data_IF_739224914955
#
_entry.id   IF_739224914955
#
_cell.length_a   1.000
_cell.length_b   1.000
_cell.length_c   1.000
_cell.angle_alpha   90.00
_cell.angle_beta   90.00
_cell.angle_gamma   90.00
#
_symmetry.space_group_name_H-M   'P 1'
#
loop_
_entity.id
_entity.type
_entity.pdbx_description
1 polymer ?
#
# COMPACT_ATOMS: atom_id res chain seq x y z
N UNK A 1 -31.11 7.66 29.45
CA UNK A 1 -30.92 6.97 27.96
C UNK A 1 -31.09 8.43 27.27
N UNK A 2 -29.58 8.69 26.96
CA UNK A 2 -29.48 9.53 26.24
C UNK A 2 -29.36 9.12 24.92
N UNK A 3 -30.10 9.57 24.09
CA UNK A 3 -30.63 9.54 22.67
C UNK A 3 -29.44 10.70 21.71
N UNK A 4 -28.17 9.97 21.85
CA UNK A 4 -27.36 10.76 21.14
C UNK A 4 -28.35 11.10 19.59
N UNK A 5 -28.45 12.28 18.96
CA UNK A 5 -28.84 12.12 17.47
C UNK A 5 -28.07 11.27 16.99
N UNK A 6 -27.68 11.18 15.34
CA UNK A 6 -26.77 10.58 14.65
C UNK A 6 -26.25 11.62 14.13
N UNK A 7 -24.91 12.03 14.23
CA UNK A 7 -24.26 12.72 13.32
C UNK A 7 -24.51 12.59 11.83
N UNK A 8 -24.12 13.87 11.55
CA UNK A 8 -24.68 14.33 9.49
C UNK A 8 -23.09 13.87 9.38
N UNK A 9 -22.99 14.11 8.18
CA UNK A 9 -21.83 14.50 6.77
C UNK A 9 -21.24 15.51 7.84
N UNK A 10 -22.11 16.82 7.68
CA UNK A 10 -21.66 18.24 7.75
C UNK A 10 -21.07 18.14 9.19
N UNK A 11 -21.75 17.43 10.07
CA UNK A 11 -21.02 17.32 11.48
C UNK A 11 -19.88 16.78 11.61
N UNK A 12 -19.79 15.57 10.58
CA UNK A 12 -18.38 14.96 10.21
C UNK A 12 -16.98 15.56 10.23
N UNK A 13 -18.03 16.33 8.88
CA UNK A 13 -16.74 17.26 8.16
C UNK A 13 -15.96 18.37 9.11
N UNK A 14 -17.03 19.24 9.98
CA UNK A 14 -16.75 20.13 10.90
C UNK A 14 -15.88 19.81 12.09
N UNK A 15 -15.91 18.61 12.69
CA UNK A 15 -15.43 17.90 13.09
C UNK A 15 -14.04 17.43 13.18
N UNK A 16 -13.68 17.00 11.43
CA UNK A 16 -12.87 16.54 10.82
C UNK A 16 -11.84 17.66 10.68
N UNK A 17 -12.21 19.08 10.65
CA UNK A 17 -11.20 20.56 10.37
C UNK A 17 -10.59 20.57 11.77
N UNK A 18 -11.54 20.89 13.18
CA UNK A 18 -10.85 20.60 14.55
C UNK A 18 -9.46 19.37 14.41
N UNK A 19 -9.98 18.16 13.93
CA UNK A 19 -9.40 17.42 14.50
C UNK A 19 -7.85 16.63 13.14
N UNK A 20 -8.31 17.39 12.56
CA UNK A 20 -7.51 17.10 11.38
C UNK A 20 -7.53 15.79 10.51
N UNK A 21 -7.99 14.83 11.29
CA UNK A 21 -8.64 13.42 10.81
C UNK A 21 -9.97 12.78 11.64
N UNK A 22 -11.07 12.25 11.20
CA UNK A 22 -11.87 11.41 12.01
C UNK A 22 -12.13 10.19 11.39
N UNK A 23 -12.73 8.85 12.08
CA UNK A 23 -13.07 8.21 11.73
C UNK A 23 -13.84 7.54 12.96
N UNK A 24 -15.23 7.05 12.62
CA UNK A 24 -16.50 7.22 12.83
C UNK A 24 -17.15 6.30 12.65
N UNK A 25 -18.94 6.24 12.92
CA UNK A 25 -19.48 5.57 12.04
C UNK A 25 -20.73 6.18 11.31
N UNK A 26 -20.65 5.36 9.70
CA UNK A 26 -21.19 6.08 8.98
C UNK A 26 -22.36 7.38 8.85
N UNK A 27 -22.46 8.24 8.93
CA UNK A 27 -23.93 8.64 9.24
C UNK A 27 -24.87 8.37 8.05
N UNK A 28 -24.48 7.70 6.50
CA UNK A 28 -25.46 7.69 5.85
C UNK A 28 -25.73 5.89 5.70
N UNK A 29 -24.88 5.22 6.00
CA UNK A 29 -25.21 3.66 6.03
C UNK A 29 -25.18 3.54 7.43
N UNK A 30 -25.12 4.05 8.61
CA UNK A 30 -25.14 3.24 10.08
C UNK A 30 -23.98 2.64 10.29
N UNK A 31 -22.81 2.47 9.08
CA UNK A 31 -21.70 1.62 9.52
C UNK A 31 -20.73 1.59 10.28
N UNK A 32 -21.00 0.63 11.48
CA UNK A 32 -19.97 1.19 12.41
C UNK A 32 -18.65 1.11 12.24
N UNK A 33 -17.49 2.42 12.61
CA UNK A 33 -16.54 2.58 12.57
C UNK A 33 -15.79 2.95 10.75
N UNK A 34 -16.71 2.81 9.78
CA UNK A 34 -16.87 2.30 8.14
C UNK A 34 -16.43 3.86 7.63
N UNK A 35 -16.85 4.64 8.39
CA UNK A 35 -16.44 6.52 7.82
C UNK A 35 -14.95 6.89 7.97
N UNK A 36 -14.41 7.39 7.34
CA UNK A 36 -13.23 8.29 7.52
C UNK A 36 -13.55 9.52 6.80
N UNK A 37 -13.07 10.62 7.81
CA UNK A 37 -12.95 12.06 7.32
C UNK A 37 -11.16 12.91 7.02
N UNK A 38 -10.67 13.45 6.11
CA UNK A 38 -8.93 13.85 6.85
C UNK A 38 -9.53 15.22 5.99
N UNK A 39 -9.12 16.14 6.95
CA UNK A 39 -8.71 17.71 6.35
C UNK A 39 -7.16 18.10 5.70
N UNK A 40 -7.19 18.83 4.43
CA UNK A 40 -5.89 19.28 4.05
C UNK A 40 -6.37 20.65 3.90
N UNK A 41 -5.36 20.92 5.19
CA UNK A 41 -5.04 21.95 5.41
C UNK A 41 -4.62 23.34 4.34
N UNK A 42 -3.76 22.85 3.06
CA UNK A 42 -2.98 23.32 2.42
C UNK A 42 -4.54 23.59 1.06
N UNK A 43 -4.96 22.76 0.80
CA UNK A 43 -6.37 23.07 0.18
C UNK A 43 -7.63 23.14 0.81
N UNK A 44 -7.56 23.55 2.15
CA UNK A 44 -9.05 23.58 2.35
C UNK A 44 -9.91 22.86 2.15
N UNK A 45 -9.73 21.42 1.69
CA UNK A 45 -10.83 20.52 1.68
C UNK A 45 -11.01 19.50 2.71
N UNK A 46 -11.73 18.68 2.94
CA UNK A 46 -12.20 17.41 3.75
C UNK A 46 -13.00 16.71 2.85
N UNK A 47 -11.57 15.24 2.84
CA UNK A 47 -11.57 14.25 2.11
C UNK A 47 -12.83 12.82 2.64
N UNK A 48 -13.76 12.37 2.21
CA UNK A 48 -14.42 11.44 3.35
C UNK A 48 -14.67 10.27 2.52
N UNK A 49 -14.58 8.71 3.09
CA UNK A 49 -15.01 8.10 2.40
C UNK A 49 -15.76 6.92 3.46
N UNK A 50 -16.52 6.28 3.03
CA UNK A 50 -17.16 5.31 3.73
C UNK A 50 -16.52 3.72 3.11
N UNK A 51 -16.23 2.88 3.90
CA UNK A 51 -15.73 1.58 3.90
C UNK A 51 -16.92 0.83 3.55
N UNK A 52 -17.79 0.62 3.35
CA UNK A 52 -19.26 -0.12 3.09
C UNK A 52 -19.09 -0.31 1.71
N UNK A 53 -19.29 -1.44 1.48
CA UNK A 53 -19.44 -2.22 -0.13
C UNK A 53 -20.66 -1.65 -1.01
N UNK A 54 -21.30 -1.51 -0.12
CA UNK A 54 -22.82 -1.00 -0.28
C UNK A 54 -23.56 0.45 -0.42
N UNK A 55 -22.20 1.38 0.24
CA UNK A 55 -22.43 2.61 0.59
C UNK A 55 -21.60 4.09 -0.02
N UNK A 56 -22.28 4.60 -1.34
CA UNK A 56 -21.47 5.40 -1.12
C UNK A 56 -20.89 7.00 -1.25
N UNK A 57 -21.10 6.50 0.30
CA UNK A 57 -20.75 8.04 1.27
C UNK A 57 -19.30 8.42 0.73
N UNK A 58 -18.88 8.85 -0.09
CA UNK A 58 -17.49 9.47 -0.44
C UNK A 58 -17.76 10.66 -1.09
N UNK A 59 -16.59 11.84 -0.89
CA UNK A 59 -16.81 13.07 -1.83
C UNK A 59 -15.38 13.99 -1.34
N UNK A 60 -15.66 15.18 -1.73
CA UNK A 60 -14.43 16.35 -1.29
C UNK A 60 -15.30 17.38 -1.06
N UNK A 61 -15.34 17.73 0.19
CA UNK A 61 -15.56 19.30 0.59
C UNK A 61 -14.92 20.28 0.73
N UNK A 62 -15.01 21.21 0.59
CA UNK A 62 -14.38 22.44 0.18
C UNK A 62 -14.76 23.38 2.04
N UNK A 63 -13.91 23.71 2.88
CA UNK A 63 -14.69 24.42 3.90
C UNK A 63 -14.01 25.42 4.25
N UNK A 64 -13.99 26.56 5.16
CA UNK A 64 -13.74 27.84 4.69
C UNK A 64 -14.50 28.79 4.00
N UNK A 65 -14.86 28.50 2.95
CA UNK A 65 -15.53 29.77 2.38
C UNK A 65 -17.27 29.93 2.82
N UNK A 66 -17.15 30.55 3.34
CA UNK A 66 -18.43 31.50 3.93
C UNK A 66 -19.35 31.73 2.35
N UNK A 67 -20.41 30.61 2.61
CA UNK A 67 -21.54 30.80 1.50
C UNK A 67 -22.89 31.81 1.60
N UNK A 68 -22.46 32.99 1.76
CA UNK A 68 -22.82 34.78 1.72
C UNK A 68 -21.73 35.14 0.79
N UNK A 69 -22.17 35.22 0.03
CA UNK A 69 -22.36 36.73 -1.19
C UNK A 69 -22.32 35.91 -2.82
N UNK A 70 -23.39 36.30 -3.44
CA UNK A 70 -23.40 36.42 -4.70
C UNK A 70 -22.29 37.29 -4.82
N UNK A 71 -21.41 37.11 -5.95
CA UNK A 71 -20.57 38.05 -6.52
C UNK A 71 -20.01 36.98 -7.59
N UNK A 72 -20.90 36.59 -8.49
CA UNK A 72 -19.93 36.29 -9.95
C UNK A 72 -19.75 37.38 -10.62
N UNK A 73 -18.12 37.63 -10.22
CA UNK A 73 -17.30 38.42 -10.97
C UNK A 73 -15.46 38.37 -10.92
N UNK A 74 -15.20 37.41 -9.97
CA UNK A 74 -14.31 37.71 -9.87
C UNK A 74 -13.47 36.13 -9.29
N UNK A 75 -13.15 35.53 -10.37
CA UNK A 75 -12.59 34.42 -10.74
C UNK A 75 -11.64 34.36 -11.97
N UNK A 76 -11.04 35.45 -11.88
CA UNK A 76 -9.27 35.41 -11.98
C UNK A 76 -9.09 33.77 -11.94
N UNK A 77 -8.62 32.61 -12.31
CA UNK A 77 -8.05 31.35 -11.92
C UNK A 77 -6.89 31.92 -11.49
N UNK A 78 -6.12 32.16 -10.68
CA UNK A 78 -4.72 32.24 -10.27
C UNK A 78 -3.90 30.99 -11.28
N UNK A 79 -3.46 31.69 -11.55
CA UNK A 79 -1.94 30.95 -12.38
C UNK A 79 -2.14 29.39 -11.54
N UNK A 80 -2.47 28.14 -12.15
CA UNK A 80 -1.80 27.04 -11.69
C UNK A 80 -0.11 27.21 -11.08
N UNK A 81 -0.29 27.94 -9.85
CA UNK A 81 1.14 27.43 -9.35
C UNK A 81 0.83 26.38 -8.88
N UNK A 82 1.89 25.66 -9.75
CA UNK A 82 1.86 23.78 -9.48
C UNK A 82 2.22 23.94 -8.23
N UNK A 83 1.03 23.29 -7.17
CA UNK A 83 1.81 23.01 -6.00
C UNK A 83 2.67 22.23 -6.03
N UNK A 84 3.86 22.23 -5.71
CA UNK A 84 5.17 21.40 -5.91
C UNK A 84 4.59 20.62 -3.95
N UNK A 85 3.78 19.38 -4.73
CA UNK A 85 3.97 18.63 -3.47
C UNK A 85 5.57 18.04 -3.41
N UNK A 86 6.06 18.96 -1.91
CA UNK A 86 7.46 19.19 -1.57
C UNK A 86 7.40 17.52 -1.74
N UNK A 87 8.22 16.62 -2.93
CA UNK A 87 8.56 15.00 -2.73
C UNK A 87 9.60 15.17 -1.97
N UNK A 88 9.43 14.75 -0.98
CA UNK A 88 11.06 14.22 -0.46
C UNK A 88 11.90 13.93 -1.58
N UNK A 89 12.45 14.22 -2.16
CA UNK A 89 13.56 13.63 -3.06
C UNK A 89 14.55 13.30 -2.94
N UNK A 90 14.54 13.03 -1.18
CA UNK A 90 15.92 12.01 -0.71
C UNK A 90 15.66 11.49 0.67
N UNK A 91 16.40 9.65 0.81
CA UNK A 91 15.73 9.27 2.01
C UNK A 91 16.32 9.77 3.16
N UNK A 92 15.60 9.92 4.18
CA UNK A 92 16.11 10.53 5.08
C UNK A 92 17.24 9.65 6.28
N UNK A 93 18.05 8.45 5.55
CA UNK A 93 19.34 7.95 5.63
C UNK A 93 19.72 8.28 6.89
N UNK A 94 19.69 9.54 7.58
CA UNK A 94 20.66 9.63 9.12
C UNK A 94 19.71 9.13 10.45
N UNK A 95 18.49 8.36 10.16
CA UNK A 95 17.59 8.10 11.05
C UNK A 95 17.50 6.61 10.86
N UNK A 96 18.40 5.87 9.44
CA UNK A 96 18.15 4.48 9.26
C UNK A 96 19.65 3.98 9.71
N UNK A 97 19.34 2.81 10.84
CA UNK A 97 19.98 1.88 11.25
C UNK A 97 20.30 0.75 11.02
N UNK A 98 20.68 -0.17 11.37
CA UNK A 98 20.83 -1.57 11.05
C UNK A 98 19.70 -2.26 12.03
N UNK A 99 18.77 -3.00 11.97
CA UNK A 99 17.75 -3.65 12.65
C UNK A 99 18.55 -4.40 13.74
N UNK A 100 19.44 -4.69 14.12
CA UNK A 100 20.09 -5.69 15.18
C UNK A 100 19.85 -4.85 16.49
N UNK A 101 20.20 -3.44 15.92
CA UNK A 101 20.26 -2.37 16.90
C UNK A 101 18.66 -2.22 18.01
N UNK A 102 17.51 -3.23 17.51
CA UNK A 102 16.04 -3.18 17.75
C UNK A 102 15.76 -3.72 18.29
N UNK A 103 15.61 -4.64 19.22
CA UNK A 103 15.08 -6.33 19.61
C UNK A 103 13.50 -6.67 18.51
N UNK A 104 12.83 -5.00 18.74
CA UNK A 104 11.62 -5.35 18.25
C UNK A 104 11.31 -5.87 16.75
N UNK A 105 12.27 -4.78 15.78
CA UNK A 105 12.52 -4.76 14.60
C UNK A 105 13.30 -6.29 14.33
N UNK A 106 14.27 -6.79 15.01
CA UNK A 106 14.63 -8.19 15.11
C UNK A 106 13.52 -9.21 14.99
N UNK A 107 12.98 -9.23 16.10
CA UNK A 107 11.62 -10.10 16.39
C UNK A 107 10.56 -9.86 15.32
N UNK A 108 10.45 -8.66 14.53
CA UNK A 108 9.74 -8.51 13.46
C UNK A 108 9.95 -8.99 12.36
N UNK A 109 11.03 -9.34 11.88
CA UNK A 109 11.82 -9.52 10.56
C UNK A 109 11.61 -11.03 11.10
N UNK A 110 11.91 -11.96 12.00
CA UNK A 110 11.78 -13.15 12.65
C UNK A 110 10.31 -13.93 11.92
N UNK A 111 9.55 -13.13 12.55
CA UNK A 111 8.48 -13.31 12.66
C UNK A 111 7.21 -13.33 11.16
N UNK A 112 8.22 -12.26 10.13
CA UNK A 112 7.53 -12.15 8.90
C UNK A 112 8.76 -12.87 8.04
N UNK A 113 9.73 -14.24 8.34
CA UNK A 113 10.57 -14.71 7.31
C UNK A 113 11.27 -13.85 7.12
N UNK A 114 11.82 -12.65 6.94
CA UNK A 114 12.68 -11.64 6.48
C UNK A 114 14.30 -11.92 7.42
N UNK A 115 14.41 -12.33 8.09
CA UNK A 115 15.55 -12.16 9.04
C UNK A 115 16.92 -12.78 8.35
N UNK A 116 16.53 -14.24 7.73
CA UNK A 116 17.43 -14.91 6.81
C UNK A 116 18.35 -14.11 5.66
N UNK A 117 17.09 -13.54 5.23
CA UNK A 117 17.38 -12.96 3.59
C UNK A 117 17.80 -11.67 4.25
N UNK A 118 18.09 -11.19 4.71
CA UNK A 118 18.31 -9.62 5.85
C UNK A 118 20.14 -10.16 5.95
N UNK A 119 20.34 -11.05 7.12
CA UNK A 119 21.51 -11.20 6.90
C UNK A 119 22.63 -12.43 5.60
N UNK A 120 21.62 -12.67 4.82
CA UNK A 120 22.60 -13.12 3.63
C UNK A 120 22.42 -12.07 2.35
N UNK A 121 22.06 -10.48 3.05
CA UNK A 121 22.12 -9.86 2.14
C UNK A 121 21.28 -9.82 0.85
N UNK A 122 20.15 -10.96 0.51
CA UNK A 122 19.47 -10.47 -0.76
C UNK A 122 17.82 -9.59 -0.12
N UNK A 123 18.26 -8.45 0.70
CA UNK A 123 16.86 -7.99 1.03
C UNK A 123 17.89 -6.54 1.58
N UNK A 124 17.27 -5.38 1.43
CA UNK A 124 18.04 -4.37 2.47
C UNK A 124 16.98 -3.69 3.30
N UNK A 125 17.49 -3.97 4.34
CA UNK A 125 16.73 -3.67 5.42
C UNK A 125 17.21 -3.13 6.56
N UNK A 126 16.39 -1.60 7.23
CA UNK A 126 16.63 -1.03 7.99
C UNK A 126 15.89 -0.81 9.01
N UNK A 127 16.27 -0.01 10.34
CA UNK A 127 15.73 0.82 11.45
C UNK A 127 15.37 2.01 11.37
N UNK A 128 14.29 2.47 11.26
CA UNK A 128 14.08 4.05 11.31
C UNK A 128 13.73 4.13 12.67
N UNK A 129 14.56 4.61 13.30
CA UNK A 129 14.61 5.06 14.95
C UNK A 129 13.73 6.45 15.58
N UNK A 130 13.41 7.19 14.17
CA UNK A 130 13.03 8.40 14.46
C UNK A 130 10.85 7.89 14.06
N UNK A 131 11.07 7.01 13.76
CA UNK A 131 9.65 6.59 13.16
C UNK A 131 9.18 5.43 13.64
N UNK A 132 10.29 4.49 14.38
CA UNK A 132 10.14 2.99 14.89
C UNK A 132 9.77 2.21 13.83
N UNK A 133 10.39 2.31 12.58
CA UNK A 133 9.78 1.26 11.74
C UNK A 133 10.97 0.50 11.06
N UNK A 134 10.55 -0.85 10.76
CA UNK A 134 11.58 -1.62 9.83
C UNK A 134 11.36 -1.10 8.77
N UNK A 135 12.73 -0.90 7.90
CA UNK A 135 11.92 -0.20 6.85
C UNK A 135 12.84 -0.82 5.50
N UNK A 136 12.17 -1.19 4.30
CA UNK A 136 12.78 -2.27 3.27
C UNK A 136 13.49 -1.16 2.56
N UNK A 137 14.44 -0.81 2.06
CA UNK A 137 14.63 -0.33 0.82
C UNK A 137 14.23 -0.87 -0.31
N UNK A 138 14.07 0.22 -1.53
CA UNK A 138 13.42 -0.14 -2.58
C UNK A 138 14.25 -0.06 -4.04
N UNK A 139 14.55 -0.77 -4.69
CA UNK A 139 15.57 -0.35 -5.86
C UNK A 139 14.79 -0.36 -7.24
N UNK A 140 15.77 0.75 -7.71
CA UNK A 140 14.96 1.08 -9.20
C UNK A 140 14.98 -0.40 -9.95
N UNK A 141 13.41 -0.66 -10.59
CA UNK A 141 13.32 -2.11 -11.61
C UNK A 141 14.16 -1.63 -12.87
N UNK A 142 14.28 -0.22 -12.74
CA UNK A 142 15.49 -0.09 -14.94
C UNK A 142 17.15 -0.01 -14.55
N UNK A 143 17.19 0.24 -13.28
CA UNK A 143 18.83 0.59 -12.41
C UNK A 143 19.06 -0.30 -11.27
N UNK A 144 18.93 -1.39 -11.31
CA UNK A 144 19.42 -2.56 -9.90
C UNK A 144 20.53 -1.85 -9.27
N UNK A 145 20.48 -1.53 -7.72
CA UNK A 145 21.08 -1.20 -6.93
C UNK A 145 21.13 0.02 -6.42
N UNK A 146 20.04 0.71 -7.84
CA UNK A 146 19.92 2.66 -7.17
C UNK A 146 18.59 2.31 -6.00
N UNK A 147 19.01 2.95 -5.31
CA UNK A 147 17.74 2.60 -4.34
C UNK A 147 16.96 4.26 -5.06
N UNK A 148 15.19 4.17 -4.71
CA UNK A 148 14.66 5.28 -5.01
C UNK A 148 13.28 5.13 -3.86
N UNK A 149 13.69 4.16 -3.10
CA UNK A 149 12.52 4.79 -2.25
C UNK A 149 12.43 3.58 -1.26
N UNK A 150 11.74 3.76 0.19
CA UNK A 150 11.71 3.06 1.54
C UNK A 150 10.11 2.70 1.66
N UNK A 151 9.99 1.76 1.78
CA UNK A 151 8.82 0.96 2.60
C UNK A 151 8.87 0.61 4.24
N UNK A 152 8.23 1.28 5.15
CA UNK A 152 8.37 1.01 6.58
C UNK A 152 7.10 0.75 7.35
N UNK A 153 7.28 -0.14 7.74
CA UNK A 153 6.43 -1.10 8.61
C UNK A 153 6.36 -0.31 10.14
N UNK A 154 5.53 0.29 10.59
CA UNK A 154 5.11 0.41 11.89
C UNK A 154 5.52 -0.72 13.25
N UNK A 155 6.20 -0.27 14.21
CA UNK A 155 6.62 -1.47 15.20
C UNK A 155 5.31 -1.46 16.26
N UNK A 156 4.76 -0.19 15.96
CA UNK A 156 3.82 0.09 17.39
C UNK A 156 2.32 -0.25 16.89
N UNK A 157 1.56 -1.38 17.82
CA UNK A 157 0.88 -1.93 18.01
C UNK A 157 -0.36 -0.84 17.06
N UNK A 158 -1.23 0.32 17.91
CA UNK A 158 -1.83 1.15 17.08
C UNK A 158 -0.97 2.11 16.11
N UNK A 159 0.40 1.93 15.78
CA UNK A 159 0.96 2.87 14.89
C UNK A 159 0.32 2.73 13.30
N UNK A 160 -0.42 4.04 13.28
CA UNK A 160 -0.57 5.12 11.68
C UNK A 160 0.06 5.43 11.08
N UNK A 161 0.51 5.86 9.71
CA UNK A 161 -0.03 4.28 8.73
C UNK A 161 0.56 2.89 8.95
N UNK A 162 0.30 2.15 8.83
CA UNK A 162 0.54 0.40 9.13
C UNK A 162 1.85 0.47 8.38
N UNK A 163 1.69 1.03 6.91
CA UNK A 163 2.79 1.42 5.74
C UNK A 163 3.39 2.40 6.01
N UNK A 164 4.13 2.74 5.41
CA UNK A 164 4.63 4.67 5.23
C UNK A 164 5.57 4.30 3.96
N UNK A 165 5.22 5.12 2.89
CA UNK A 165 6.48 5.40 1.92
C UNK A 165 7.42 6.62 2.59
N UNK A 166 8.57 6.56 2.29
CA UNK A 166 9.20 7.95 2.56
C UNK A 166 9.25 8.79 1.71
N UNK A 167 9.58 8.54 -0.02
CA UNK A 167 9.07 9.35 -1.22
C UNK A 167 8.32 8.90 -2.13
N UNK A 168 7.80 9.79 -2.61
CA UNK A 168 6.52 9.93 -3.82
C UNK A 168 7.08 8.59 -5.08
N UNK A 169 8.05 8.22 -5.25
CA UNK A 169 8.66 6.90 -6.09
C UNK A 169 7.57 6.21 -6.20
N UNK A 170 7.40 4.92 -6.80
CA UNK A 170 7.57 3.80 -7.00
C UNK A 170 7.79 3.00 -6.14
N UNK A 171 6.87 2.42 -5.53
CA UNK A 171 7.91 1.67 -4.50
C UNK A 171 7.43 -0.15 -4.86
N UNK A 172 7.11 -0.13 -6.21
CA UNK A 172 7.12 -1.96 -6.25
C UNK A 172 8.28 -2.58 -6.31
N UNK A 173 8.30 -3.57 -5.29
CA UNK A 173 10.01 -4.31 -4.84
C UNK A 173 9.52 -5.63 -5.46
N UNK A 174 10.96 -6.11 -6.31
CA UNK A 174 11.11 -7.31 -6.60
C UNK A 174 12.01 -8.13 -5.86
N UNK A 175 11.82 -9.10 -5.58
CA UNK A 175 12.71 -10.22 -5.18
C UNK A 175 12.81 -11.51 -5.60
N UNK A 176 14.07 -12.35 -5.81
CA UNK A 176 14.07 -13.88 -6.25
C UNK A 176 14.81 -13.74 -7.61
N UNK A 177 15.02 -14.88 -7.97
CA UNK A 177 15.26 -15.30 -9.59
C UNK A 177 14.48 -16.44 -9.55
N UNK A 178 13.43 -16.85 -10.69
CA UNK A 178 12.75 -17.54 -11.44
C UNK A 178 11.65 -17.09 -12.48
N UNK A 179 11.42 -18.41 -12.85
CA UNK A 179 10.03 -18.40 -14.51
C UNK A 179 8.24 -17.90 -13.83
N UNK A 180 8.25 -17.56 -12.60
CA UNK A 180 7.15 -17.81 -12.17
C UNK A 180 7.52 -16.59 -11.74
N UNK A 181 6.43 -15.47 -11.48
CA UNK A 181 6.32 -13.91 -11.13
C UNK A 181 5.11 -13.89 -10.27
N UNK A 182 5.18 -13.75 -9.08
CA UNK A 182 4.06 -13.94 -8.06
C UNK A 182 3.43 -12.32 -7.13
N UNK A 183 2.81 -11.68 -7.86
CA UNK A 183 2.38 -10.36 -7.34
C UNK A 183 1.61 -10.51 -6.17
N UNK A 184 2.07 -10.00 -4.52
CA UNK A 184 1.10 -9.60 -3.46
C UNK A 184 1.40 -8.70 -3.11
N UNK A 185 0.51 -8.14 -1.99
CA UNK A 185 0.52 -6.42 -1.70
C UNK A 185 1.60 -6.32 -0.86
N UNK A 186 2.47 -6.83 0.06
CA UNK A 186 3.69 -6.35 0.79
C UNK A 186 4.56 -7.02 0.91
N UNK A 187 6.01 -6.28 1.49
CA UNK A 187 7.58 -6.66 0.82
C UNK A 187 7.33 -8.10 1.78
N UNK A 188 7.10 -8.29 2.87
CA UNK A 188 7.14 -9.73 3.51
C UNK A 188 6.58 -10.46 2.80
N UNK A 189 5.49 -10.70 2.25
CA UNK A 189 4.86 -11.63 1.49
C UNK A 189 6.16 -12.25 0.10
N UNK A 190 6.34 -11.32 -0.49
CA UNK A 190 7.45 -10.87 -1.69
C UNK A 190 8.55 -11.71 -1.34
N UNK A 191 9.07 -11.59 -0.24
CA UNK A 191 10.10 -12.10 0.39
C UNK A 191 9.92 -14.04 0.97
N UNK A 192 8.68 -14.37 1.25
CA UNK A 192 8.46 -15.44 1.38
C UNK A 192 8.16 -16.24 -0.26
N UNK A 193 7.60 -15.42 -1.24
CA UNK A 193 7.72 -16.07 -2.16
C UNK A 193 9.02 -16.42 -2.82
N UNK A 194 9.73 -15.70 -2.82
CA UNK A 194 11.15 -15.74 -2.77
C UNK A 194 12.12 -16.72 -2.52
N UNK A 195 11.65 -17.68 -1.41
CA UNK A 195 12.67 -18.75 -0.98
C UNK A 195 11.95 -19.95 -1.50
N UNK A 196 10.82 -20.19 -2.39
CA UNK A 196 11.09 -21.14 -2.76
C UNK A 196 11.79 -20.57 -4.67
N UNK A 197 11.58 -22.44 -4.85
CA UNK A 197 12.60 -22.52 -6.16
C UNK A 197 12.18 -21.80 -7.85
N UNK A 198 12.41 -20.82 -8.40
CA UNK A 198 11.76 -20.98 -9.58
C UNK A 198 10.55 -19.67 -9.08
N UNK A 199 10.58 -19.05 -8.48
CA UNK A 199 9.55 -18.48 -8.10
C UNK A 199 10.28 -16.75 -7.78
N UNK A 200 9.67 -15.67 -8.14
CA UNK A 200 10.13 -14.43 -8.03
C UNK A 200 8.84 -13.23 -7.08
N UNK A 201 8.73 -13.06 -6.38
CA UNK A 201 8.22 -12.44 -5.22
C UNK A 201 8.07 -10.93 -5.75
N UNK A 202 6.67 -10.37 -5.87
CA UNK A 202 6.63 -8.85 -6.30
C UNK A 202 5.67 -8.58 -5.63
N UNK A 203 6.09 -7.41 -4.55
CA UNK A 203 5.19 -6.42 -3.77
C UNK A 203 4.61 -5.33 -4.05
N UNK A 204 3.40 -4.65 -4.59
CA UNK A 204 2.87 -3.47 -4.70
C UNK A 204 3.81 -2.50 -3.86
N UNK A 205 3.01 -3.03 -2.47
CA UNK A 205 3.37 -1.66 -1.66
C UNK A 205 2.32 -0.66 -2.24
N UNK A 206 0.96 -0.98 -2.47
CA UNK A 206 -0.23 -0.17 -2.45
C UNK A 206 -0.93 -1.07 -3.32
N UNK A 207 -2.32 -0.34 -3.79
CA UNK A 207 -3.74 -0.84 -4.39
C UNK A 207 -3.68 -0.78 -5.71
N UNK A 208 -2.39 -0.84 -6.89
CA UNK A 208 -2.40 -0.41 -8.16
C UNK A 208 -0.79 -0.53 -8.20
N UNK A 209 -0.46 -0.74 -9.71
CA UNK A 209 0.55 -1.64 -9.99
C UNK A 209 1.72 -0.36 -11.18
N UNK A 210 2.48 0.07 -10.96
CA UNK A 210 3.10 1.02 -11.57
C UNK A 210 3.42 0.77 -12.99
N UNK A 211 3.51 1.55 -14.06
CA UNK A 211 4.24 1.47 -15.27
C UNK A 211 5.19 0.78 -15.14
N UNK A 212 5.89 1.52 -14.74
CA UNK A 212 7.44 0.53 -14.22
C UNK A 212 7.33 -0.98 -14.21
N UNK A 213 6.71 -1.38 -13.11
CA UNK A 213 6.24 -2.49 -12.75
C UNK A 213 5.46 -3.47 -13.91
N UNK A 214 4.75 -2.61 -14.75
CA UNK A 214 4.12 -3.11 -15.88
C UNK A 214 5.44 -3.72 -16.82
N UNK A 215 5.79 -2.62 -17.41
CA UNK A 215 7.08 -2.98 -18.15
C UNK A 215 8.04 -3.75 -17.74
N UNK A 216 8.50 -3.74 -16.13
CA UNK A 216 9.29 -5.13 -15.97
C UNK A 216 8.76 -6.45 -16.48
N UNK A 217 7.37 -6.44 -15.92
CA UNK A 217 6.78 -7.66 -16.09
C UNK A 217 7.16 -8.19 -17.82
N UNK A 218 6.35 -7.40 -18.34
CA UNK A 218 6.58 -7.22 -19.73
C UNK A 218 7.91 -7.34 -20.35
N UNK A 219 9.12 -7.34 -20.13
CA UNK A 219 10.50 -7.06 -20.64
C UNK A 219 10.59 -9.16 -20.02
N UNK A 220 10.60 -8.55 -19.06
CA UNK A 220 11.35 -9.84 -17.90
C UNK A 220 11.11 -11.14 -18.73
N UNK A 221 9.76 -11.30 -19.21
CA UNK A 221 8.93 -12.78 -20.21
C UNK A 221 8.99 -13.88 -19.23
N UNK A 222 8.59 -13.60 -17.79
CA UNK A 222 8.19 -14.71 -16.98
C UNK A 222 7.14 -16.03 -17.95
N UNK A 223 7.42 -16.88 -17.58
CA UNK A 223 6.82 -18.14 -18.07
C UNK A 223 5.19 -18.06 -17.59
N UNK A 224 5.13 -17.71 -16.38
CA UNK A 224 3.79 -17.73 -15.46
C UNK A 224 3.46 -15.92 -14.61
N UNK A 225 2.59 -15.47 -14.87
CA UNK A 225 2.07 -14.27 -13.90
C UNK A 225 1.46 -14.67 -12.64
N UNK A 226 1.33 -14.77 -11.71
CA UNK A 226 0.03 -14.66 -10.40
C UNK A 226 -0.09 -13.67 -9.77
N UNK A 227 -1.37 -13.18 -9.49
CA UNK A 227 -1.62 -12.54 -9.26
C UNK A 227 -2.47 -12.97 -7.69
N UNK A 228 -1.67 -12.92 -6.72
CA UNK A 228 -2.17 -12.87 -4.90
C UNK A 228 -2.45 -12.22 -4.35
N UNK A 229 -2.79 -11.43 -4.41
CA UNK A 229 -3.79 -10.03 -2.85
C UNK A 229 -4.64 -11.24 -2.64
N UNK A 230 -4.80 -10.21 -1.05
CA UNK A 230 -5.99 -10.61 -0.36
C UNK A 230 -7.66 -10.71 -0.62
N UNK A 231 -8.02 -11.57 -0.27
CA UNK A 231 -9.56 -11.40 -0.69
C UNK A 231 -10.21 -10.47 -1.01
N UNK A 232 -10.16 -9.11 -0.20
CA UNK A 232 -10.55 -7.93 -0.18
C UNK A 232 -10.16 -7.06 -1.36
N UNK A 233 -9.09 -7.36 -1.76
CA UNK A 233 -8.24 -6.98 -3.18
C UNK A 233 -8.94 -7.45 -4.81
N UNK A 234 -9.84 -8.20 -4.39
CA UNK A 234 -10.64 -9.08 -5.66
C UNK A 234 -10.39 -8.30 -6.97
N UNK A 235 -11.31 -7.08 -6.67
CA UNK A 235 -11.69 -6.07 -8.30
C UNK A 235 -10.17 -5.67 -8.55
N UNK A 236 -9.33 -5.40 -7.44
CA UNK A 236 -8.15 -4.61 -7.92
C UNK A 236 -7.18 -5.65 -8.56
N UNK A 237 -7.23 -7.12 -8.44
CA UNK A 237 -7.09 -8.45 -9.29
C UNK A 237 -7.37 -8.20 -10.53
N UNK A 238 -8.57 -8.24 -10.01
CA UNK A 238 -9.17 -8.31 -12.09
C UNK A 238 -8.86 -7.28 -12.89
N UNK A 239 -8.70 -6.01 -11.93
CA UNK A 239 -8.01 -5.00 -13.02
C UNK A 239 -6.63 -4.84 -13.38
N UNK A 240 -5.89 -5.41 -12.81
CA UNK A 240 -4.56 -5.91 -13.04
C UNK A 240 -4.44 -7.29 -14.12
N UNK A 241 -5.29 -7.82 -14.03
CA UNK A 241 -5.33 -9.08 -14.91
C UNK A 241 -5.85 -8.37 -16.29
N UNK A 242 -6.86 -7.32 -16.38
CA UNK A 242 -6.96 -6.98 -17.63
C UNK A 242 -5.88 -5.68 -17.86
N UNK A 243 -5.29 -5.30 -17.27
CA UNK A 243 -3.80 -4.33 -18.17
C UNK A 243 -2.72 -5.04 -18.35
N UNK A 244 -3.03 -6.43 -17.70
CA UNK A 244 -1.38 -6.89 -18.26
C UNK A 244 -2.02 -8.22 -19.28
N UNK A 245 -3.11 -8.56 -19.80
CA UNK A 245 -4.01 -9.91 -19.94
C UNK A 245 -3.21 -10.05 -21.65
N UNK A 246 -2.54 -8.51 -22.70
CA UNK A 246 -1.66 -8.83 -24.23
C UNK A 246 -0.54 -8.41 -23.73
N UNK A 247 0.01 -8.41 -22.35
CA UNK A 247 1.27 -8.01 -21.87
C UNK A 247 2.03 -9.00 -21.49
N UNK A 248 1.94 -10.06 -21.14
CA UNK A 248 2.42 -11.19 -20.25
C UNK A 248 2.18 -12.42 -20.77
N UNK A 249 2.72 -13.74 -20.90
CA UNK A 249 2.08 -14.90 -21.33
C UNK A 249 1.76 -15.71 -19.82
N UNK A 250 0.25 -16.39 -19.39
CA UNK A 250 0.39 -17.24 -18.91
C UNK A 250 -0.01 -16.30 -17.47
N UNK A 251 -1.33 -15.87 -16.99
CA UNK A 251 -1.52 -15.34 -16.36
C UNK A 251 -2.90 -16.26 -15.59
N UNK A 252 -2.57 -16.09 -14.14
CA UNK A 252 -4.02 -16.05 -12.96
C UNK A 252 -4.24 -15.44 -11.52
N UNK A 253 -5.07 -15.46 -11.31
CA UNK A 253 -5.26 -14.94 -10.04
C UNK A 253 -5.75 -16.13 -9.09
N UNK A 254 -5.12 -15.71 -8.17
CA UNK A 254 -5.13 -16.82 -6.78
C UNK A 254 -5.39 -15.92 -5.47
N UNK A 255 -6.34 -16.83 -4.96
CA UNK A 255 -6.94 -15.72 -2.90
C UNK A 255 -6.31 -16.88 -1.96
N UNK A 256 -5.36 -16.73 -1.27
CA UNK A 256 -4.80 -17.13 -0.16
C UNK A 256 -5.86 -16.99 0.70
N UNK A 257 -6.44 -18.24 1.76
CA UNK A 257 -6.20 -18.44 2.80
C UNK A 257 -6.41 -17.79 4.19
N UNK A 258 -4.64 -17.84 4.16
CA UNK A 258 -4.49 -17.42 4.97
C UNK A 258 -2.92 -16.45 4.56
N UNK A 259 -2.69 -15.58 5.50
CA UNK A 259 -1.37 -14.78 4.74
C UNK A 259 0.08 -15.60 4.47
N UNK A 260 0.01 -14.76 3.27
CA UNK A 260 1.46 -15.80 2.49
C UNK A 260 2.33 -15.53 3.78
N UNK A 261 2.78 -14.58 3.88
CA UNK A 261 3.89 -14.37 5.00
C UNK A 261 3.73 -15.40 6.15
N UNK A 262 2.97 -15.72 6.57
CA UNK A 262 2.35 -16.47 7.83
C UNK A 262 2.38 -18.41 7.13
N UNK A 263 2.71 -18.33 6.23
CA UNK A 263 2.48 -19.90 5.32
C UNK A 263 4.38 -20.45 5.79
N UNK A 264 4.46 -21.58 5.69
CA UNK A 264 5.69 -22.26 5.65
C UNK A 264 6.18 -22.34 4.19
N UNK A 265 7.29 -23.14 3.65
CA UNK A 265 7.95 -23.15 2.67
C UNK A 265 6.86 -24.28 1.86
N UNK A 266 6.29 -25.51 2.40
CA UNK A 266 5.20 -26.56 1.68
C UNK A 266 4.19 -25.96 1.46
N UNK A 267 3.80 -25.40 2.62
CA UNK A 267 2.30 -24.83 2.22
C UNK A 267 2.26 -24.15 1.10
N UNK A 268 3.33 -23.37 1.09
CA UNK A 268 3.75 -22.44 -0.30
C UNK A 268 3.68 -23.37 -1.18
N UNK A 269 4.55 -24.53 -1.37
CA UNK A 269 4.73 -25.02 -2.76
C UNK A 269 3.42 -25.70 -3.24
N UNK A 270 2.41 -26.20 -1.85
CA UNK A 270 1.31 -26.99 -2.10
C UNK A 270 0.05 -25.50 -2.77
N UNK A 271 0.14 -24.36 -2.65
CA UNK A 271 -0.64 -23.45 -2.62
C UNK A 271 -0.74 -23.28 -3.91
N UNK A 272 0.77 -23.15 -4.33
CA UNK A 272 0.85 -22.48 -6.12
C UNK A 272 0.50 -23.99 -6.92
N UNK A 273 1.41 -25.51 -6.70
CA UNK A 273 1.16 -26.38 -7.10
C UNK A 273 -0.60 -27.09 -7.70
N UNK A 274 -1.07 -26.80 -6.41
CA UNK A 274 -2.58 -27.48 -6.49
C UNK A 274 -3.63 -26.86 -7.37
N UNK A 275 -3.39 -24.92 -7.57
CA UNK A 275 -4.13 -24.52 -8.31
C UNK A 275 -3.67 -24.44 -9.80
N UNK A 276 -2.62 -24.71 -10.12
CA UNK A 276 -2.33 -25.22 -11.30
C UNK A 276 -3.34 -26.30 -12.14
N UNK A 277 -2.86 -27.59 -11.70
CA UNK A 277 -3.88 -28.28 -12.12
C UNK A 277 -5.31 -28.16 -11.93
N UNK A 278 -6.24 -27.23 -11.35
CA UNK A 278 -7.70 -27.17 -11.56
C UNK A 278 -7.78 -25.98 -12.96
N UNK A 279 -7.12 -25.69 -13.48
CA UNK A 279 -7.46 -24.80 -14.73
C UNK A 279 -6.43 -25.33 -16.04
N UNK A 280 -6.67 -26.59 -16.53
CA UNK A 280 -6.52 -27.15 -17.35
C UNK A 280 -7.57 -27.81 -18.46
#
# INVERSE_FOLDING_TARGET
MNSQTPLTNEDCIEETVGLGRLRTDCPVCGGSNSFSATYLPNTFQVIYNCFKADCDNKGVEFVGLNRTSSLGSLFTVPDRKQFVVETKEFLPTDSFIEPEYSKEAVDYLHRVQCYHLHKEKHIKVKYDLKLNRVVFLVDDLQTPGKIINAVGRTLYKKGLPKWYKYTSQPSDYVIGSGAVAVVVEDIPSACVVSSLDNYVGIALSGTAMSENLICHLTKTNYSKVLICLDKDAALNSMSMCARLKHKVKGMSVMFPNVDIKSMDEETLEEFFTEKECNHG
#
